data_IF_121720891325
#
_entry.id   IF_121720891325
#
_cell.length_a   1.000
_cell.length_b   1.000
_cell.length_c   1.000
_cell.angle_alpha   90.00
_cell.angle_beta   90.00
_cell.angle_gamma   90.00
#
_symmetry.space_group_name_H-M   'P 1'
#
loop_
_entity.id
_entity.type
_entity.pdbx_description
1 polymer ?
#
# COMPACT_ATOMS: atom_id res chain seq x y z
N UNK A 1 8.18 23.95 0.41
CA UNK A 1 8.03 22.44 0.42
C UNK A 1 6.47 22.27 1.54
N UNK A 2 5.71 21.58 0.38
CA UNK A 2 4.74 21.43 1.03
C UNK A 2 4.72 19.75 2.17
N UNK A 3 4.48 20.28 3.04
CA UNK A 3 4.69 19.37 4.62
C UNK A 3 4.16 17.94 4.26
N UNK A 4 4.99 17.20 4.19
CA UNK A 4 4.17 15.71 4.20
C UNK A 4 2.74 15.17 4.88
N UNK A 5 1.81 14.43 4.22
CA UNK A 5 0.26 14.32 4.75
C UNK A 5 0.48 13.36 6.42
N UNK A 6 1.36 13.04 6.70
CA UNK A 6 1.74 12.35 8.17
C UNK A 6 2.07 13.36 9.09
N UNK A 7 3.64 13.99 8.71
CA UNK A 7 3.94 14.71 9.47
C UNK A 7 3.27 16.12 9.30
N UNK A 8 2.87 16.48 8.66
CA UNK A 8 1.61 17.96 9.07
C UNK A 8 0.71 17.17 9.92
N UNK A 9 0.23 16.17 10.15
CA UNK A 9 -1.35 15.65 10.75
C UNK A 9 -0.95 15.41 12.65
N UNK A 10 0.57 14.97 12.54
CA UNK A 10 1.12 13.89 13.76
C UNK A 10 2.02 14.76 14.26
N UNK A 11 2.66 16.18 14.01
CA UNK A 11 3.64 16.86 14.39
C UNK A 11 3.96 17.18 15.68
N UNK A 12 2.19 17.16 16.11
CA UNK A 12 2.58 17.15 17.77
C UNK A 12 2.42 16.11 18.74
N UNK A 13 2.70 14.98 17.93
CA UNK A 13 2.89 13.65 18.87
C UNK A 13 4.63 12.70 18.59
N UNK A 14 4.51 12.66 17.13
CA UNK A 14 5.91 12.76 16.53
C UNK A 14 6.87 13.64 15.46
N UNK A 15 8.36 13.09 16.09
CA UNK A 15 8.91 13.90 14.36
C UNK A 15 9.04 12.39 13.77
N UNK A 16 9.02 12.37 12.64
CA UNK A 16 8.72 11.31 11.59
C UNK A 16 10.41 11.46 10.95
N UNK A 17 11.41 12.32 11.48
CA UNK A 17 12.40 12.86 10.88
C UNK A 17 12.76 12.29 9.19
N UNK A 18 11.54 13.21 8.69
CA UNK A 18 11.43 12.96 6.51
C UNK A 18 12.71 13.72 6.27
N UNK A 19 12.98 13.03 5.54
CA UNK A 19 13.91 13.77 4.64
C UNK A 19 13.99 13.41 2.98
N UNK A 20 14.33 14.52 2.32
CA UNK A 20 14.17 14.66 0.88
C UNK A 20 15.15 13.42 0.34
N UNK A 21 14.51 12.71 -1.05
CA UNK A 21 15.22 12.06 -1.36
C UNK A 21 14.64 11.78 -3.29
N UNK A 22 15.06 13.16 -3.64
CA UNK A 22 15.03 13.43 -5.39
C UNK A 22 13.59 14.48 -4.94
N UNK A 23 12.73 13.89 -5.79
CA UNK A 23 10.88 14.58 -5.59
C UNK A 23 10.21 13.78 -4.47
N UNK A 24 10.92 12.96 -3.41
CA UNK A 24 9.99 12.20 -2.50
C UNK A 24 10.26 12.57 -1.53
N UNK A 25 9.86 12.66 -0.15
CA UNK A 25 9.62 13.07 1.15
C UNK A 25 9.72 11.11 1.58
N UNK A 26 10.59 10.55 2.33
CA UNK A 26 10.65 9.44 2.97
C UNK A 26 10.90 9.16 4.60
N UNK A 27 10.46 8.72 5.06
CA UNK A 27 10.73 8.41 6.72
C UNK A 27 12.20 8.41 6.91
N UNK A 28 12.31 9.02 8.19
CA UNK A 28 14.08 9.09 8.05
C UNK A 28 14.22 8.00 9.62
N UNK A 29 15.36 8.81 9.99
CA UNK A 29 16.76 9.42 9.87
C UNK A 29 17.25 8.83 8.61
N UNK A 30 17.79 9.74 7.76
CA UNK A 30 18.26 9.67 6.43
C UNK A 30 19.44 9.12 6.84
N UNK A 31 19.48 7.73 6.47
CA UNK A 31 20.49 6.78 5.94
C UNK A 31 21.64 6.53 5.00
N UNK A 32 22.65 6.02 4.63
CA UNK A 32 23.57 6.31 3.39
C UNK A 32 22.59 5.45 2.45
N UNK A 33 22.76 5.29 1.22
CA UNK A 33 21.81 4.83 0.51
C UNK A 33 22.61 3.55 -0.81
N UNK A 34 23.62 3.67 -0.45
CA UNK A 34 24.71 2.24 -0.63
C UNK A 34 24.33 1.07 0.31
N UNK A 35 24.36 0.38 -0.97
CA UNK A 35 24.23 -1.39 0.01
C UNK A 35 22.83 -1.91 1.35
N UNK A 36 21.94 -0.77 1.09
CA UNK A 36 20.94 -0.57 2.24
C UNK A 36 20.12 -2.10 1.81
N UNK A 37 19.03 -2.31 3.13
CA UNK A 37 17.42 -2.81 2.34
C UNK A 37 16.74 -1.69 2.20
N UNK A 38 15.92 -1.84 0.96
CA UNK A 38 14.59 -1.26 0.32
C UNK A 38 13.45 -2.06 0.79
N UNK A 39 12.96 -1.05 1.18
CA UNK A 39 11.50 -1.10 1.85
C UNK A 39 10.28 -0.77 1.23
N UNK A 40 9.39 -1.47 0.43
CA UNK A 40 8.42 -1.05 -0.19
C UNK A 40 7.08 -1.78 0.46
N UNK A 41 6.03 -0.20 0.72
CA UNK A 41 4.95 -0.96 1.25
C UNK A 41 3.77 0.51 1.89
N UNK A 42 3.15 0.19 3.00
CA UNK A 42 2.09 0.88 3.04
C UNK A 42 2.42 1.57 4.59
N UNK A 43 1.28 2.27 5.46
CA UNK A 43 1.73 2.84 6.52
C UNK A 43 2.28 2.01 7.38
N UNK A 44 2.34 0.48 7.77
CA UNK A 44 2.98 0.13 8.38
C UNK A 44 4.36 -0.40 8.50
N UNK A 45 5.06 -0.05 7.14
CA UNK A 45 6.35 0.53 7.02
C UNK A 45 6.44 1.42 6.93
N UNK A 46 5.83 2.70 6.97
CA UNK A 46 6.12 4.00 7.10
C UNK A 46 6.52 4.02 8.61
N UNK A 47 5.28 3.42 9.57
CA UNK A 47 5.52 3.27 10.89
C UNK A 47 5.11 4.54 11.15
N UNK A 48 3.71 5.12 10.79
CA UNK A 48 2.98 5.97 11.47
C UNK A 48 2.89 5.54 12.76
N UNK A 49 2.98 6.76 13.64
CA UNK A 49 3.20 6.97 15.36
C UNK A 49 4.21 6.06 15.98
N UNK A 50 4.83 5.60 14.55
CA UNK A 50 6.39 4.64 15.43
C UNK A 50 7.74 5.64 15.74
N UNK A 51 8.04 6.16 16.57
CA UNK A 51 9.21 6.81 16.56
C UNK A 51 10.90 6.41 15.63
N UNK A 52 10.32 4.52 16.12
CA UNK A 52 11.34 3.92 15.27
C UNK A 52 10.66 2.57 14.58
N UNK A 53 10.39 2.64 13.52
CA UNK A 53 9.77 2.30 12.43
C UNK A 53 10.51 0.40 12.27
N UNK A 54 9.82 -0.27 11.84
CA UNK A 54 10.64 -1.27 11.76
C UNK A 54 11.60 -1.54 10.97
N UNK A 55 11.57 -1.05 9.72
CA UNK A 55 12.68 -1.05 8.97
C UNK A 55 14.28 -0.51 9.43
N UNK A 56 14.08 0.46 10.34
CA UNK A 56 14.84 0.81 11.20
C UNK A 56 15.36 0.22 12.22
N UNK A 57 14.64 -0.40 13.08
CA UNK A 57 14.55 -1.58 14.20
C UNK A 57 15.77 -2.63 13.03
N UNK A 58 15.66 -3.35 12.26
CA UNK A 58 16.07 -4.01 11.54
C UNK A 58 17.42 -3.63 11.05
N UNK A 59 17.37 -2.36 10.41
CA UNK A 59 18.70 -1.68 9.62
C UNK A 59 19.49 -2.03 11.11
N UNK A 60 19.00 -1.04 12.00
CA UNK A 60 19.91 -0.84 13.12
C UNK A 60 20.46 -2.60 14.05
N UNK A 61 19.71 -3.21 13.79
CA UNK A 61 19.81 -4.63 14.31
C UNK A 61 21.27 -5.59 13.64
N UNK A 62 20.47 -5.17 12.19
CA UNK A 62 21.61 -5.92 11.47
C UNK A 62 22.83 -5.11 10.31
N UNK A 63 23.31 -3.85 11.43
CA UNK A 63 24.10 -3.00 11.14
C UNK A 63 24.18 -2.82 9.44
N UNK A 64 22.65 -2.43 9.03
CA UNK A 64 22.39 -2.22 7.36
C UNK A 64 22.07 -1.10 7.15
N UNK A 65 21.85 -0.18 6.03
CA UNK A 65 21.23 1.36 6.22
C UNK A 65 19.83 0.95 5.42
N UNK A 66 18.90 1.76 5.34
CA UNK A 66 17.29 1.24 4.71
C UNK A 66 17.11 2.52 4.14
N UNK A 67 16.34 1.75 3.17
CA UNK A 67 15.62 2.95 2.41
C UNK A 67 13.83 2.86 2.48
N UNK A 68 13.27 3.65 3.24
CA UNK A 68 11.80 3.28 3.33
C UNK A 68 10.68 3.95 2.79
N UNK A 69 10.53 3.36 1.57
CA UNK A 69 9.45 4.23 0.42
C UNK A 69 8.20 3.58 1.32
N UNK A 70 7.61 3.80 2.75
CA UNK A 70 6.59 3.43 3.02
C UNK A 70 5.81 4.62 2.76
N UNK A 71 4.47 4.38 2.45
CA UNK A 71 3.46 5.70 2.14
C UNK A 71 1.66 4.70 2.29
N UNK A 72 1.42 5.95 2.71
CA UNK A 72 -0.33 6.04 3.70
C UNK A 72 -1.07 5.53 2.35
N UNK A 73 -2.10 4.96 2.40
CA UNK A 73 -3.20 4.50 1.18
C UNK A 73 -2.45 4.57 -0.08
N UNK A 74 -1.39 3.36 0.13
CA UNK A 74 -1.16 3.00 -1.26
C UNK A 74 -1.36 1.53 -1.58
N UNK A 75 -1.52 1.47 -3.38
CA UNK A 75 -1.36 -0.09 -4.23
C UNK A 75 -0.39 -0.48 -5.04
N UNK A 76 -0.33 -1.34 -5.36
CA UNK A 76 1.17 -1.50 -5.85
C UNK A 76 1.34 -0.65 -7.33
N UNK A 77 0.77 -0.29 -7.93
CA UNK A 77 0.64 0.75 -8.84
C UNK A 77 1.28 1.84 -8.48
N UNK A 78 0.95 2.41 -7.07
CA UNK A 78 1.75 3.71 -6.38
C UNK A 78 3.66 3.47 -6.87
N UNK A 79 4.14 2.13 -6.52
CA UNK A 79 5.46 2.07 -7.05
C UNK A 79 5.54 1.88 -8.44
N UNK A 80 5.08 1.12 -9.38
CA UNK A 80 5.24 0.90 -10.76
C UNK A 80 5.08 2.31 -10.82
N UNK A 81 4.34 2.99 -10.60
CA UNK A 81 4.11 4.59 -11.73
C UNK A 81 5.39 5.46 -11.31
N UNK A 82 6.14 4.66 -10.55
CA UNK A 82 7.67 5.28 -10.09
C UNK A 82 8.89 4.93 -10.44
N UNK A 83 9.21 4.84 -11.44
CA UNK A 83 10.65 4.63 -11.98
C UNK A 83 11.70 5.11 -10.93
N UNK A 84 11.82 5.77 -10.13
CA UNK A 84 12.73 6.43 -9.54
C UNK A 84 12.56 5.54 -8.42
N UNK A 85 11.78 5.01 -7.70
CA UNK A 85 11.61 3.72 -6.55
C UNK A 85 11.91 2.56 -6.82
N UNK A 86 11.46 2.44 -8.52
CA UNK A 86 12.11 0.98 -8.69
C UNK A 86 14.06 0.81 -8.63
N UNK A 87 14.23 1.51 -9.92
CA UNK A 87 15.41 1.52 -9.78
C UNK A 87 16.15 1.86 -8.57
N UNK A 88 15.99 2.80 -7.47
CA UNK A 88 16.21 2.59 -6.15
C UNK A 88 16.41 1.53 -5.83
N UNK A 89 15.27 0.68 -5.43
CA UNK A 89 14.91 -0.97 -5.26
C UNK A 89 15.78 -1.63 -6.19
N UNK A 90 16.18 -1.75 -6.96
CA UNK A 90 17.21 -2.10 -7.71
C UNK A 90 18.48 -2.02 -7.27
N UNK A 91 19.04 -1.16 -6.74
CA UNK A 91 20.60 -0.63 -6.36
C UNK A 91 20.85 -1.16 -5.06
N UNK A 92 19.53 -1.76 -4.22
CA UNK A 92 19.82 -1.98 -2.98
C UNK A 92 20.50 -3.24 -2.46
N UNK A 93 20.45 -4.09 -1.48
CA UNK A 93 21.40 -5.10 -1.35
C UNK A 93 19.75 -6.44 -1.53
N UNK A 94 18.90 -5.88 -0.68
CA UNK A 94 17.77 -6.77 -0.61
C UNK A 94 16.24 -5.70 -0.69
N UNK A 95 14.88 -5.74 -1.67
CA UNK A 95 13.86 -5.57 -1.23
C UNK A 95 13.11 -6.36 -0.31
N UNK A 96 12.49 -5.73 0.73
CA UNK A 96 11.15 -6.38 1.29
C UNK A 96 9.76 -5.10 0.78
N UNK A 97 8.83 -6.20 0.26
CA UNK A 97 7.91 -5.86 -0.12
C UNK A 97 7.08 -6.00 0.56
N UNK A 98 5.80 -5.21 1.05
CA UNK A 98 4.81 -5.25 1.99
C UNK A 98 3.81 -5.83 1.28
N UNK A 99 2.65 -6.92 1.59
CA UNK A 99 1.13 -7.13 1.12
C UNK A 99 0.28 -5.85 1.22
N UNK A 100 0.04 -5.26 0.39
CA UNK A 100 -0.68 -4.24 0.48
C UNK A 100 -2.29 -4.34 0.43
N UNK A 101 -2.74 -2.93 0.53
CA UNK A 101 -4.16 -3.22 0.62
C UNK A 101 -5.21 -3.15 -0.96
N UNK A 102 -5.73 -4.16 -0.71
CA UNK A 102 -6.31 -4.31 -2.29
C UNK A 102 -7.58 -3.47 -2.39
N UNK A 103 -7.88 -2.97 -1.37
CA UNK A 103 -8.41 -1.29 -1.56
C UNK A 103 -8.04 -0.14 -1.88
N UNK A 104 -7.28 -0.58 -2.15
CA UNK A 104 -6.02 0.76 -3.21
C UNK A 104 -5.40 0.52 -4.29
N UNK A 105 -6.70 -0.40 -4.89
CA UNK A 105 -6.39 -0.89 -6.36
C UNK A 105 -7.38 -0.41 -7.48
N UNK A 106 -7.77 0.21 -8.58
CA UNK A 106 -8.37 0.57 -9.51
C UNK A 106 -9.04 -0.06 -9.99
N UNK A 107 -10.45 -0.40 -10.41
CA UNK A 107 -11.71 -0.99 -11.00
C UNK A 107 -12.81 -0.37 -11.72
N UNK A 108 -13.78 -0.78 -12.39
CA UNK A 108 -14.69 -0.27 -13.18
C UNK A 108 -15.25 1.18 -12.37
N UNK A 109 -15.09 0.85 -11.26
CA UNK A 109 -15.81 1.94 -10.75
C UNK A 109 -15.33 3.31 -10.04
N UNK A 110 -14.23 3.17 -9.39
CA UNK A 110 -12.85 3.82 -8.76
C UNK A 110 -11.11 4.03 -9.36
N UNK A 111 -10.96 4.72 -9.44
CA UNK A 111 -9.95 5.20 -9.75
C UNK A 111 -8.87 5.92 -8.38
N UNK A 112 -8.01 4.94 -8.01
CA UNK A 112 -6.71 4.48 -6.90
C UNK A 112 -5.75 5.68 -7.36
N UNK A 113 -5.33 7.26 -6.81
CA UNK A 113 -4.23 7.67 -7.22
C UNK A 113 -2.70 7.27 -6.06
N UNK A 114 -2.83 6.62 -5.64
CA UNK A 114 -1.81 6.74 -3.70
C UNK A 114 -2.49 7.69 -3.43
N UNK A 115 -2.03 7.83 -2.00
CA UNK A 115 -2.23 9.13 -0.25
C UNK A 115 -3.67 8.98 -0.22
N UNK A 116 -4.47 7.53 -0.02
CA UNK A 116 -5.72 7.51 0.29
C UNK A 116 -6.33 8.41 -0.46
N UNK A 117 -6.39 8.49 -1.82
CA UNK A 117 -7.16 9.74 -2.76
C UNK A 117 -7.64 8.25 -3.88
N UNK A 118 -8.94 8.71 -4.23
CA UNK A 118 -9.64 7.87 -4.65
C UNK A 118 -10.38 8.86 -5.98
N UNK A 119 -10.98 8.71 -7.19
CA UNK A 119 -11.22 9.09 -7.95
C UNK A 119 -12.67 8.10 -8.75
N UNK A 120 -13.77 8.73 -8.26
CA UNK A 120 -15.15 8.19 -8.71
C UNK A 120 -15.53 7.65 -10.10
N UNK A 121 -15.38 7.35 -10.54
CA UNK A 121 -15.66 7.16 -12.24
C UNK A 121 -16.77 7.67 -13.06
N UNK A 122 -17.68 7.53 -12.13
CA UNK A 122 -19.18 8.33 -13.21
C UNK A 122 -19.00 9.59 -12.95
N UNK A 123 -18.78 10.31 -12.15
CA UNK A 123 -18.31 11.66 -11.71
C UNK A 123 -17.02 12.31 -11.56
N UNK A 124 -16.16 11.68 -11.81
CA UNK A 124 -15.19 12.15 -11.40
C UNK A 124 -14.78 12.72 -10.27
N UNK A 125 -14.96 12.17 -8.97
CA UNK A 125 -15.24 13.13 -7.62
C UNK A 125 -14.15 12.45 -7.17
N UNK A 126 -12.99 13.79 -6.57
CA UNK A 126 -12.17 13.15 -5.51
C UNK A 126 -12.60 13.18 -4.42
N UNK A 127 -12.32 11.87 -3.59
CA UNK A 127 -12.66 11.57 -2.45
C UNK A 127 -11.73 10.56 -1.84
N UNK A 128 -11.51 10.27 -0.15
CA UNK A 128 -10.74 9.66 0.62
C UNK A 128 -11.13 7.91 0.01
N UNK A 129 -10.08 7.15 0.76
CA UNK A 129 -10.30 5.96 0.47
C UNK A 129 -11.68 5.24 1.51
N UNK A 130 -11.64 5.77 2.61
CA UNK A 130 -12.45 5.97 3.59
C UNK A 130 -14.18 6.07 3.43
N UNK A 131 -14.17 6.73 2.76
CA UNK A 131 -15.71 7.43 1.72
C UNK A 131 -15.74 6.95 0.59
N UNK A 132 -14.60 6.12 -0.40
CA UNK A 132 -15.21 5.87 -1.40
C UNK A 132 -15.48 3.96 -0.99
N UNK A 133 -15.35 3.80 -0.01
CA UNK A 133 -15.84 2.34 1.34
C UNK A 133 -17.44 2.65 1.37
N UNK A 134 -17.82 3.79 2.19
CA UNK A 134 -19.26 4.32 2.12
C UNK A 134 -19.81 4.19 1.34
N UNK A 135 -19.75 5.34 -0.62
CA UNK A 135 -19.85 4.98 -1.48
C UNK A 135 -20.31 4.02 -1.66
N UNK A 136 -19.22 2.53 -2.20
CA UNK A 136 -20.12 1.62 -2.32
C UNK A 136 -21.33 1.05 -1.90
N UNK A 137 -22.10 1.59 -0.67
CA UNK A 137 -23.51 1.25 0.13
C UNK A 137 -24.35 2.27 -0.67
N UNK A 138 -24.01 3.28 -0.56
CA UNK A 138 -25.38 4.24 -0.49
C UNK A 138 -24.78 5.32 -1.58
N UNK A 139 -24.08 5.15 -2.63
CA UNK A 139 -23.23 6.19 -3.58
C UNK A 139 -23.76 6.13 -4.44
N UNK A 140 -23.37 6.97 -5.66
CA UNK A 140 -24.23 7.16 -7.04
C UNK A 140 -24.18 6.20 -7.85
N UNK A 141 -23.33 5.14 -8.14
CA UNK A 141 -23.35 4.67 -8.91
C UNK A 141 -23.91 2.76 -8.24
N UNK A 142 -25.77 3.26 -9.13
CA UNK A 142 -26.30 2.22 -8.41
C UNK A 142 -26.09 0.82 -8.93
N UNK A 143 -25.00 0.89 -10.04
CA UNK A 143 -24.93 -0.63 -10.01
C UNK A 143 -24.18 -1.63 -9.44
N UNK A 144 -23.63 -0.59 -7.81
CA UNK A 144 -22.92 -1.68 -7.19
C UNK A 144 -24.46 -2.67 -5.94
N UNK A 145 -25.51 -2.24 -6.02
CA UNK A 145 -26.39 -2.57 -5.45
C UNK A 145 -26.99 -3.85 -5.94
N UNK A 146 -26.63 -4.27 -7.56
CA UNK A 146 -26.84 -5.45 -7.87
C UNK A 146 -26.36 -6.70 -7.44
N UNK A 147 -26.42 -7.36 -6.71
CA UNK A 147 -25.41 -8.57 -6.41
C UNK A 147 -24.35 -9.00 -7.34
N UNK A 148 -24.93 -9.14 -8.71
CA UNK A 148 -23.99 -9.80 -10.29
C UNK A 148 -23.26 -8.68 -10.14
N UNK A 149 -23.22 -7.53 -10.73
CA UNK A 149 -22.56 -6.52 -10.63
C UNK A 149 -21.23 -6.44 -9.48
N UNK A 150 -21.79 -6.39 -8.43
CA UNK A 150 -20.90 -6.63 -7.05
C UNK A 150 -20.26 -7.21 -6.77
N UNK A 151 -20.68 -8.36 -7.25
CA UNK A 151 -19.43 -10.07 -7.36
C UNK A 151 -17.93 -9.82 -8.49
N UNK A 152 -19.24 -8.81 -9.93
CA UNK A 152 -18.10 -9.00 -10.68
C UNK A 152 -17.03 -7.53 -10.11
N UNK A 153 -17.11 -6.20 -9.97
CA UNK A 153 -16.44 -5.47 -9.14
C UNK A 153 -15.25 -6.17 -8.18
N UNK A 154 -15.73 -6.53 -7.39
CA UNK A 154 -15.26 -7.72 -6.26
C UNK A 154 -13.86 -8.62 -7.16
N UNK A 155 -14.41 -9.56 -8.10
CA UNK A 155 -13.66 -10.13 -8.35
C UNK A 155 -12.59 -9.60 -9.88
N UNK A 156 -12.75 -8.45 -10.38
CA UNK A 156 -11.89 -7.43 -10.83
C UNK A 156 -11.02 -7.28 -10.01
N UNK A 157 -11.34 -6.03 -8.65
CA UNK A 157 -10.60 -5.67 -7.44
C UNK A 157 -9.69 -6.46 -7.51
N UNK A 158 -9.66 -8.04 -7.22
CA UNK A 158 -8.86 -9.31 -6.67
C UNK A 158 -8.19 -9.11 -8.15
N UNK A 159 -8.46 -9.50 -9.47
CA UNK A 159 -7.26 -9.98 -10.29
C UNK A 159 -6.43 -8.31 -10.48
N UNK A 160 -6.88 -7.36 -10.65
CA UNK A 160 -6.50 -6.11 -10.94
C UNK A 160 -5.38 -5.63 -9.98
N UNK A 161 -5.40 -6.54 -8.54
CA UNK A 161 -4.54 -6.40 -7.41
C UNK A 161 -3.32 -7.60 -7.83
N UNK A 162 -3.59 -8.75 -7.96
CA UNK A 162 -3.09 -9.70 -8.57
C UNK A 162 -1.80 -9.59 -9.61
N UNK A 163 -2.49 -9.02 -10.74
CA UNK A 163 -2.01 -8.42 -12.04
C UNK A 163 -0.82 -7.00 -11.02
N UNK A 164 -1.19 -6.15 -10.90
CA UNK A 164 -0.55 -4.99 -10.04
C UNK A 164 0.73 -5.59 -8.72
N UNK A 165 0.67 -6.61 -8.32
CA UNK A 165 1.19 -7.19 -7.50
C UNK A 165 2.40 -8.07 -8.21
N UNK A 166 1.60 -8.54 -8.77
CA UNK A 166 3.02 -9.45 -9.78
C UNK A 166 3.79 -8.51 -10.92
N UNK A 167 3.17 -7.49 -11.36
CA UNK A 167 4.02 -6.31 -12.28
C UNK A 167 5.15 -6.12 -11.41
N UNK A 168 4.61 -5.22 -10.20
CA UNK A 168 5.76 -4.89 -9.09
C UNK A 168 6.91 -5.81 -8.74
N UNK A 169 6.42 -7.19 -8.35
CA UNK A 169 7.69 -8.10 -7.73
C UNK A 169 8.23 -8.31 -8.97
N UNK A 170 7.92 -8.26 -10.68
CA UNK A 170 8.50 -8.38 -11.28
C UNK A 170 9.60 -7.48 -11.96
N UNK A 171 8.97 -6.11 -11.68
CA UNK A 171 9.96 -4.97 -11.88
C UNK A 171 11.22 -5.32 -10.84
N UNK A 172 11.22 -5.80 -9.74
CA UNK A 172 12.42 -6.27 -8.70
C UNK A 172 13.16 -7.03 -9.27
N UNK A 173 14.45 -6.59 -9.70
CA UNK A 173 15.06 -7.98 -10.48
C UNK A 173 16.48 -8.50 -9.67
N UNK A 174 16.19 -7.71 -7.77
CA UNK A 174 17.26 -8.26 -7.15
C UNK A 174 16.71 -9.44 -6.23
N UNK A 175 17.47 -9.84 -4.89
CA UNK A 175 16.59 -10.73 -4.24
C UNK A 175 15.50 -9.71 -3.65
N UNK A 176 13.93 -10.53 -3.13
CA UNK A 176 13.37 -9.65 -2.35
C UNK A 176 12.48 -10.27 -1.49
N UNK A 177 12.00 -10.00 -0.31
CA UNK A 177 10.91 -10.98 0.50
C UNK A 177 9.93 -10.40 0.40
N UNK A 178 8.89 -11.05 0.41
CA UNK A 178 7.63 -10.93 0.47
C UNK A 178 6.80 -10.53 1.99
N UNK A 179 6.25 -9.67 2.10
CA UNK A 179 6.10 -9.36 3.80
C UNK A 179 4.48 -8.94 4.19
N UNK A 180 3.64 -9.88 5.10
CA UNK A 180 2.24 -9.66 5.42
C UNK A 180 2.43 -9.35 6.83
N UNK A 181 1.73 -7.96 7.66
CA UNK A 181 1.10 -8.24 8.43
C UNK A 181 -0.22 -8.37 8.29
N UNK A 182 -0.68 -10.12 9.45
CA UNK A 182 -1.62 -10.14 9.15
C UNK A 182 -1.74 -10.66 10.58
N UNK A 183 -3.37 -10.18 11.17
CA UNK A 183 -4.21 -11.10 13.01
C UNK A 183 -4.49 -12.22 11.86
N UNK A 184 -4.92 -12.59 10.90
CA UNK A 184 -5.44 -14.00 10.54
C UNK A 184 -4.47 -15.11 10.36
N UNK A 185 -4.64 -15.55 10.55
CA UNK A 185 -4.11 -17.23 10.12
C UNK A 185 -4.29 -17.54 8.59
N UNK A 186 -3.30 -18.10 8.08
CA UNK A 186 -3.24 -18.63 6.73
C UNK A 186 -4.90 -19.25 6.23
N UNK A 187 -5.06 -20.18 7.28
CA UNK A 187 -6.38 -21.03 7.14
C UNK A 187 -7.89 -20.13 7.03
N UNK A 188 -7.59 -18.69 6.87
CA UNK A 188 -9.30 -17.99 6.67
C UNK A 188 -10.18 -18.75 5.63
N UNK A 189 -11.46 -18.83 5.98
CA UNK A 189 -12.72 -19.36 5.06
C UNK A 189 -13.10 -18.11 5.23
N UNK A 190 -13.65 -18.11 4.42
CA UNK A 190 -14.82 -16.78 3.51
C UNK A 190 -15.84 -16.28 4.52
N UNK A 191 -16.44 -15.47 4.97
CA UNK A 191 -17.45 -15.21 5.46
C UNK A 191 -18.01 -13.67 4.98
N UNK A 192 -19.19 -13.50 4.36
CA UNK A 192 -20.15 -12.84 3.96
C UNK A 192 -20.83 -12.21 4.94
N UNK A 193 -20.34 -11.79 5.97
CA UNK A 193 -21.02 -10.61 7.35
C UNK A 193 -21.45 -9.56 6.87
N UNK A 194 -22.67 -8.94 7.65
CA UNK A 194 -23.00 -7.92 7.12
C UNK A 194 -21.69 -6.51 7.05
N UNK A 195 -21.08 -6.62 7.24
CA UNK A 195 -19.88 -5.25 7.55
C UNK A 195 -19.17 -5.30 6.14
N UNK A 196 -19.16 -4.76 5.42
CA UNK A 196 -18.62 -4.67 3.57
C UNK A 196 -16.83 -4.51 4.20
N UNK A 197 -16.53 -3.86 5.09
CA UNK A 197 -15.50 -3.53 5.30
C UNK A 197 -14.60 -5.11 5.61
N UNK A 198 -15.27 -6.07 6.06
CA UNK A 198 -14.90 -7.29 6.23
C UNK A 198 -14.29 -8.30 4.97
N UNK A 199 -15.33 -7.76 4.00
CA UNK A 199 -15.63 -8.86 2.86
C UNK A 199 -14.27 -7.97 1.78
N UNK A 200 -13.74 -7.38 2.00
CA UNK A 200 -12.65 -6.55 1.42
C UNK A 200 -11.50 -6.67 1.91
N UNK A 201 -11.11 -6.53 3.17
CA UNK A 201 -10.00 -6.49 3.70
C UNK A 201 -9.62 -8.11 4.12
N UNK A 202 -10.36 -9.26 4.42
CA UNK A 202 -10.10 -10.60 4.55
C UNK A 202 -10.84 -11.59 3.63
N UNK A 203 -10.28 -11.11 2.50
CA UNK A 203 -10.88 -12.08 1.03
C UNK A 203 -9.36 -12.62 1.09
N UNK A 204 -8.44 -11.23 0.94
CA UNK A 204 -6.88 -11.63 0.41
C UNK A 204 -5.95 -12.86 1.31
N UNK A 205 -6.63 -13.54 1.72
CA UNK A 205 -6.09 -14.38 3.23
C UNK A 205 -6.11 -15.83 2.06
N UNK A 206 -6.79 -16.45 1.29
CA UNK A 206 -6.77 -17.45 0.63
C UNK A 206 -5.62 -17.60 -0.28
N UNK A 207 -4.82 -18.94 0.04
CA UNK A 207 -3.50 -19.63 -0.14
C UNK A 207 -3.21 -19.24 -1.75
N UNK A 208 -2.99 -17.64 -1.99
CA UNK A 208 -2.25 -17.57 -3.16
C UNK A 208 -0.56 -18.00 -2.60
N UNK A 209 -0.08 -19.04 -3.21
CA UNK A 209 1.38 -19.26 -3.29
C UNK A 209 1.68 -18.27 -4.55
N UNK A 210 2.09 -16.95 -4.14
CA UNK A 210 2.77 -16.19 -4.83
C UNK A 210 4.39 -17.36 -4.98
N UNK A 211 4.35 -17.88 -5.94
CA UNK A 211 5.83 -18.54 -6.77
C UNK A 211 6.41 -17.54 -7.52
#
# INVERSE_FOLDING_TARGET
>A
MTEHYYQKNDKNLIDYQLYQFHDLELRGPKSNHDNNICYLGAAQTFGRYCLNPFPRILGDKLNISTLNFGAGGVGPSYFIEKPLIIDSANKSKLVVVQFLSGISVSNSVYKCLGGATVIRRIDNKNMSSEDAIKDIIDGKDKRVLEKKFLKYLIAETIQNYVEEMVELLNSIKIPKILFCFSVCTPQYQESYGKNLRHKFSNFFYKKSTIV
#
